data_IF_898025256765
#
_entry.id   IF_898025256765
#
_cell.length_a   1.000
_cell.length_b   1.000
_cell.length_c   1.000
_cell.angle_alpha   90.00
_cell.angle_beta   90.00
_cell.angle_gamma   90.00
#
_symmetry.space_group_name_H-M   'P 1'
#
loop_
_entity.id
_entity.type
_entity.pdbx_description
1 polymer ?
#
# COMPACT_ATOMS: atom_id res chain seq x y z
N UNK A 1 11.12 11.98 -14.99
CA UNK A 1 11.22 10.99 -13.62
C UNK A 1 9.61 11.26 -13.32
N UNK A 2 8.80 10.36 -14.40
CA UNK A 2 7.60 10.49 -13.62
C UNK A 2 7.40 9.25 -12.16
N UNK A 3 6.99 10.00 -11.29
CA UNK A 3 6.53 9.65 -9.63
C UNK A 3 5.05 9.01 -9.60
N UNK A 4 4.99 7.92 -9.43
CA UNK A 4 3.16 6.96 -9.23
C UNK A 4 3.01 7.12 -7.72
N UNK A 5 3.63 7.64 -6.82
CA UNK A 5 3.16 7.88 -5.36
C UNK A 5 2.72 8.97 -4.93
N UNK A 6 1.94 9.08 -3.92
CA UNK A 6 1.41 9.80 -3.59
C UNK A 6 1.61 10.11 -2.44
N UNK A 7 2.71 9.85 -1.45
CA UNK A 7 2.69 10.24 -0.26
C UNK A 7 4.40 9.82 0.21
N UNK A 8 5.07 10.01 1.54
CA UNK A 8 6.51 9.98 1.88
C UNK A 8 6.29 8.93 3.07
N UNK A 9 5.26 7.94 2.82
CA UNK A 9 5.11 6.62 3.84
C UNK A 9 4.46 6.89 5.27
N UNK A 10 3.63 8.38 5.84
CA UNK A 10 3.26 8.91 6.80
C UNK A 10 1.90 9.26 5.82
N UNK A 11 0.76 9.04 7.16
CA UNK A 11 -0.99 9.52 6.69
C UNK A 11 -1.22 10.28 7.81
N UNK A 12 -1.70 11.07 7.96
CA UNK A 12 -1.92 12.14 9.26
C UNK A 12 -1.31 12.43 10.35
N UNK A 13 0.09 12.16 10.28
CA UNK A 13 1.23 12.32 10.85
C UNK A 13 1.32 10.98 12.04
N UNK A 14 0.85 9.87 10.91
CA UNK A 14 1.23 8.77 11.58
C UNK A 14 2.47 7.99 10.37
N UNK A 15 3.59 7.25 10.81
CA UNK A 15 4.59 7.03 9.99
C UNK A 15 4.33 5.18 9.72
N UNK A 16 4.15 4.75 8.80
CA UNK A 16 4.17 3.21 8.47
C UNK A 16 5.89 2.94 7.50
N UNK A 17 5.98 4.08 6.32
CA UNK A 17 7.60 3.73 6.36
C UNK A 17 8.39 4.85 5.78
N UNK A 18 9.87 4.86 5.53
CA UNK A 18 10.08 6.09 4.87
C UNK A 18 10.80 5.89 3.53
N UNK A 19 9.87 6.85 2.73
CA UNK A 19 10.55 7.03 1.33
C UNK A 19 10.75 8.95 1.02
N UNK A 20 11.00 8.75 -0.35
CA UNK A 20 11.20 10.20 -1.00
C UNK A 20 9.50 10.77 -1.03
N UNK A 21 9.34 11.97 -0.97
CA UNK A 21 8.06 12.81 -1.31
C UNK A 21 7.52 12.17 -2.75
N UNK A 22 6.44 11.50 -2.51
CA UNK A 22 5.33 11.72 -3.98
C UNK A 22 6.19 10.00 -3.91
N UNK A 23 6.79 8.98 -3.61
CA UNK A 23 7.37 7.69 -4.18
C UNK A 23 6.39 6.95 -3.15
N UNK A 24 5.81 7.31 -2.10
CA UNK A 24 4.86 6.08 -1.22
C UNK A 24 3.59 5.87 -1.79
N UNK A 25 3.07 4.58 -1.53
CA UNK A 25 1.24 4.40 -2.24
C UNK A 25 0.84 3.57 -1.34
N UNK A 26 -0.33 3.85 -0.54
CA UNK A 26 -0.97 2.70 0.01
C UNK A 26 -2.32 2.76 -0.64
N UNK A 27 -2.83 1.14 -0.77
CA UNK A 27 -3.42 0.91 -2.33
C UNK A 27 -4.09 -0.83 -0.91
N UNK A 28 -5.93 -0.71 -1.36
CA UNK A 28 -6.35 -2.36 -1.21
C UNK A 28 -5.16 -3.14 -1.49
N UNK A 29 -5.65 -4.44 -0.92
CA UNK A 29 -4.61 -5.75 -1.27
C UNK A 29 -5.66 -6.00 -2.78
N UNK A 30 -6.72 -6.01 -2.84
CA UNK A 30 -7.50 -6.15 -3.94
C UNK A 30 -6.93 -5.44 -5.31
N UNK A 31 -5.78 -4.33 -5.11
CA UNK A 31 -6.00 -3.71 -6.14
C UNK A 31 -4.22 -3.93 -6.47
N UNK A 32 -4.16 -4.75 -5.80
CA UNK A 32 -2.89 -4.90 -6.05
C UNK A 32 -2.31 -6.36 -6.45
N UNK A 33 -1.48 -7.33 -7.75
CA UNK A 33 -1.19 -8.12 -8.07
C UNK A 33 0.42 -8.41 -7.70
N UNK A 34 0.72 -10.04 -7.21
CA UNK A 34 1.49 -10.19 -7.17
C UNK A 34 1.97 -11.78 -8.28
N UNK A 35 2.56 -11.36 -9.08
CA UNK A 35 3.03 -12.26 -9.81
C UNK A 35 1.80 -12.61 -11.13
N UNK A 36 0.85 -11.57 -11.20
CA UNK A 36 -0.29 -12.11 -11.20
C UNK A 36 -1.54 -12.46 -10.57
N UNK A 37 -1.37 -12.80 -9.48
CA UNK A 37 -2.27 -12.99 -8.33
C UNK A 37 -2.44 -12.32 -7.55
N UNK A 38 -3.93 -12.23 -6.96
CA UNK A 38 -4.49 -10.68 -7.07
C UNK A 38 -3.78 -11.24 -4.89
N UNK A 39 -3.37 -9.95 -4.54
CA UNK A 39 -3.07 -9.82 -3.30
C UNK A 39 -3.44 -10.35 -1.89
N UNK A 40 -5.10 -9.95 -2.42
CA UNK A 40 -6.10 -10.75 -1.33
C UNK A 40 -6.30 -11.57 -1.14
N UNK A 41 -5.47 -12.89 -2.31
CA UNK A 41 -5.81 -14.31 -2.08
C UNK A 41 -4.48 -14.73 -1.18
N UNK A 42 -3.72 -13.67 -1.38
CA UNK A 42 -2.21 -14.54 -0.51
C UNK A 42 -1.64 -13.82 0.67
N UNK A 43 -2.67 -13.00 0.97
CA UNK A 43 -2.15 -12.44 2.26
C UNK A 43 -3.29 -12.84 3.33
N UNK A 44 -3.03 -13.18 4.81
CA UNK A 44 -4.12 -14.11 5.30
C UNK A 44 -5.22 -13.34 5.96
N UNK A 45 -6.34 -13.78 6.78
CA UNK A 45 -7.26 -13.40 6.62
C UNK A 45 -7.33 -11.96 7.91
N UNK A 46 -6.41 -11.98 8.58
CA UNK A 46 -5.94 -11.05 9.77
C UNK A 46 -5.67 -9.87 9.16
N UNK A 47 -5.24 -9.89 7.86
CA UNK A 47 -4.57 -8.34 6.89
C UNK A 47 -5.53 -7.85 6.43
N UNK A 48 -6.99 -9.13 5.82
CA UNK A 48 -8.10 -8.36 5.13
C UNK A 48 -8.97 -7.20 6.02
N UNK A 49 -9.10 -7.62 7.46
CA UNK A 49 -10.24 -7.60 8.16
C UNK A 49 -10.55 -5.78 8.13
N UNK A 50 -9.25 -4.72 8.55
CA UNK A 50 -9.58 -4.03 8.79
C UNK A 50 -9.14 -2.28 7.60
N UNK A 51 -9.66 -2.44 6.69
CA UNK A 51 -9.88 -0.94 5.62
C UNK A 51 -10.63 -0.50 5.08
N UNK A 52 -11.88 -0.33 6.34
CA UNK A 52 -13.19 0.53 5.82
C UNK A 52 -12.96 2.14 6.32
#
# INVERSE_FOLDING_TARGET
MATYGKNDGSVKGHRYFRCKPSHGLFVKPEKATHRGINCSKILPSSCLENNS
#
